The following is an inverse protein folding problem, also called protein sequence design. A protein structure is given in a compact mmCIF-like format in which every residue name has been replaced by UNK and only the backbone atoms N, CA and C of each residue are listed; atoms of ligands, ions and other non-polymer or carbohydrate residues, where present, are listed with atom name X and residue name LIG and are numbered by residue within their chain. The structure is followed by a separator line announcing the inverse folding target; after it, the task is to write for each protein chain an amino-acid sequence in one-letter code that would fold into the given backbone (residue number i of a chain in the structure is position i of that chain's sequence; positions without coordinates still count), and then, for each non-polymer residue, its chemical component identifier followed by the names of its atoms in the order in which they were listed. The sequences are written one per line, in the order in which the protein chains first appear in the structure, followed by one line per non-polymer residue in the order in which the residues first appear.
data_IF_738787229187
#
_entry.id   IF_738787229187
#
_cell.length_a   1.000
_cell.length_b   1.000
_cell.length_c   1.000
_cell.angle_alpha   90.00
_cell.angle_beta   90.00
_cell.angle_gamma   90.00
#
_symmetry.space_group_name_H-M   'P 1'
#
loop_
_entity.id
_entity.type
_entity.pdbx_description
1 polymer ?
#
# COMPACT_ATOMS: atom_id res chain seq x y z
N UNK A 1 -9.11 -25.58 -26.16
CA UNK A 1 -7.81 -26.13 -25.53
C UNK A 1 -7.70 -24.73 -25.63
N UNK A 2 -7.82 -24.21 -24.05
CA UNK A 2 -7.25 -22.69 -24.23
C UNK A 2 -6.24 -22.43 -22.81
N UNK A 3 -4.82 -22.60 -23.32
CA UNK A 3 -3.88 -22.37 -22.64
C UNK A 3 -3.79 -21.01 -21.54
N UNK A 4 -3.86 -20.68 -20.86
CA UNK A 4 -4.08 -19.73 -19.81
C UNK A 4 -2.50 -19.55 -19.23
N UNK A 5 -1.87 -18.46 -20.24
CA UNK A 5 -0.67 -17.88 -20.29
C UNK A 5 -0.95 -17.43 -18.66
N UNK A 6 -0.02 -18.02 -17.61
CA UNK A 6 0.39 -17.72 -16.08
C UNK A 6 1.72 -16.64 -16.11
N UNK A 7 1.23 -15.40 -16.51
CA UNK A 7 2.02 -14.25 -16.64
C UNK A 7 2.88 -13.98 -14.97
N UNK A 8 3.84 -14.83 -14.65
CA UNK A 8 4.50 -14.67 -13.24
C UNK A 8 4.96 -13.01 -13.83
N UNK A 9 4.37 -12.29 -13.20
CA UNK A 9 5.00 -10.70 -12.80
C UNK A 9 6.39 -10.32 -12.21
N UNK A 10 6.56 -11.24 -11.24
CA UNK A 10 7.75 -11.54 -10.84
C UNK A 10 8.77 -12.63 -11.35
N UNK A 11 10.02 -13.03 -12.33
CA UNK A 11 10.59 -14.11 -12.32
C UNK A 11 11.37 -13.99 -11.27
N UNK A 12 11.43 -15.53 -11.65
CA UNK A 12 12.10 -16.19 -10.55
C UNK A 12 13.68 -15.37 -10.11
N UNK A 13 13.91 -15.16 -9.14
CA UNK A 13 15.37 -14.12 -8.93
C UNK A 13 16.72 -15.02 -9.20
N UNK A 14 16.78 -16.34 -8.87
CA UNK A 14 16.91 -17.28 -8.70
C UNK A 14 18.43 -17.55 -10.10
N UNK A 15 18.03 -16.75 -10.98
CA UNK A 15 18.35 -17.17 -12.75
C UNK A 15 19.28 -16.17 -13.07
N UNK A 16 19.63 -15.23 -12.65
CA UNK A 16 20.17 -13.76 -13.04
C UNK A 16 21.68 -13.34 -12.28
N UNK A 17 22.55 -14.56 -12.13
CA UNK A 17 23.93 -13.97 -12.00
C UNK A 17 24.61 -13.40 -12.93
N UNK A 18 24.33 -11.89 -13.22
CA UNK A 18 25.12 -10.84 -14.45
C UNK A 18 24.92 -9.42 -13.24
N UNK A 19 26.36 -9.56 -12.73
CA UNK A 19 26.33 -8.40 -11.72
C UNK A 19 26.18 -7.03 -12.10
N UNK A 20 25.16 -6.30 -12.49
CA UNK A 20 24.86 -5.28 -13.26
C UNK A 20 24.21 -4.32 -11.67
N UNK A 21 23.74 -4.69 -10.96
CA UNK A 21 23.29 -3.58 -10.23
C UNK A 21 24.42 -3.37 -8.99
N UNK A 22 25.02 -2.45 -9.50
CA UNK A 22 25.12 -1.15 -8.60
C UNK A 22 24.51 -1.34 -7.46
N UNK A 23 25.41 -1.65 -5.77
CA UNK A 23 24.79 -1.99 -4.89
C UNK A 23 24.41 -0.56 -4.09
N UNK A 24 23.64 -0.32 -3.82
CA UNK A 24 22.96 1.12 -3.01
C UNK A 24 23.43 0.43 -1.73
N UNK A 25 24.42 1.29 -0.85
CA UNK A 25 25.14 0.93 0.22
C UNK A 25 23.68 0.30 1.17
N UNK A 26 22.99 0.82 1.34
CA UNK A 26 21.56 0.57 1.89
C UNK A 26 20.25 0.23 1.39
N UNK A 27 19.78 -0.49 0.95
CA UNK A 27 18.47 -0.58 0.46
C UNK A 27 17.34 0.34 1.29
N UNK A 28 16.09 0.47 0.86
CA UNK A 28 15.13 1.21 1.11
C UNK A 28 14.16 0.82 1.67
N UNK A 29 13.12 0.99 1.67
CA UNK A 29 11.89 0.35 2.45
C UNK A 29 10.45 0.53 1.94
N UNK A 30 9.91 -0.18 2.11
CA UNK A 30 7.98 0.37 1.50
C UNK A 30 7.47 0.03 2.54
N UNK A 31 6.63 1.25 2.67
CA UNK A 31 5.81 1.62 3.69
C UNK A 31 4.32 1.17 3.40
N UNK A 32 3.47 0.10 3.31
CA UNK A 32 2.56 -0.28 2.82
C UNK A 32 1.06 -0.24 3.27
N UNK A 33 0.42 1.54 3.27
CA UNK A 33 -0.69 1.65 3.96
C UNK A 33 -1.92 1.00 3.33
N UNK A 34 -2.70 0.31 4.13
CA UNK A 34 -3.91 -0.83 3.68
C UNK A 34 -4.80 -0.45 4.82
N UNK A 35 -6.28 -0.13 4.33
CA UNK A 35 -7.47 0.13 4.87
C UNK A 35 -8.56 0.76 3.46
N UNK A 36 -9.77 0.35 4.31
CA UNK A 36 -11.17 0.86 3.51
C UNK A 36 -10.80 2.53 2.79
N UNK A 37 -11.66 2.35 2.10
CA UNK A 37 -11.54 3.44 1.43
C UNK A 37 -12.26 4.78 2.53
N UNK A 38 -11.68 6.36 2.44
CA UNK A 38 -11.67 7.09 3.84
C UNK A 38 -12.08 6.75 5.09
N UNK A 39 -10.41 5.58 5.24
CA UNK A 39 -9.75 5.44 6.36
C UNK A 39 -9.21 6.18 6.89
N UNK A 40 -8.65 7.00 5.61
CA UNK A 40 -7.34 8.39 6.29
C UNK A 40 -5.71 7.97 5.51
N UNK A 41 -5.35 6.56 4.51
CA UNK A 41 -4.43 5.95 4.50
C UNK A 41 -3.58 7.55 3.47
N UNK A 42 -4.55 8.30 2.30
CA UNK A 42 -3.99 9.44 2.04
C UNK A 42 -3.23 10.84 2.51
N UNK A 43 -4.11 11.09 3.48
CA UNK A 43 -3.61 11.61 4.73
C UNK A 43 -2.90 11.25 5.42
N UNK A 44 -2.01 10.35 6.10
CA UNK A 44 -1.23 9.99 6.75
C UNK A 44 -0.32 10.14 6.00
N UNK A 45 -0.32 9.12 4.52
CA UNK A 45 0.79 9.22 3.83
C UNK A 45 1.53 10.57 3.57
N UNK A 46 0.40 11.57 3.12
CA UNK A 46 0.89 12.98 2.35
C UNK A 46 1.71 13.69 4.07
N UNK A 47 0.99 13.16 5.78
CA UNK A 47 1.87 13.79 6.49
C UNK A 47 2.99 13.15 7.07
N UNK A 48 3.38 11.66 6.40
CA UNK A 48 4.61 11.18 6.98
C UNK A 48 5.73 11.21 5.78
N UNK A 49 5.49 11.87 4.94
CA UNK A 49 6.13 11.84 3.31
C UNK A 49 7.50 12.59 4.09
N UNK A 50 7.16 14.16 4.56
CA UNK A 50 7.93 15.15 4.68
C UNK A 50 8.96 14.56 5.82
N UNK A 51 8.06 13.77 6.99
CA UNK A 51 9.26 13.41 8.27
C UNK A 51 10.16 12.38 8.17
N UNK A 52 9.61 11.94 6.76
CA UNK A 52 10.55 10.13 6.56
C UNK A 52 11.57 11.07 5.97
N UNK A 53 11.72 11.92 5.18
CA UNK A 53 12.68 12.69 4.22
C UNK A 53 13.65 13.18 5.23
N UNK A 54 12.87 14.19 5.67
CA UNK A 54 13.93 14.75 7.24
C UNK A 54 14.61 14.17 8.08
N UNK A 55 13.86 12.51 8.53
CA UNK A 55 15.04 11.90 9.67
C UNK A 55 15.72 11.24 8.35
N UNK A 56 15.57 10.62 7.12
CA UNK A 56 16.53 9.67 6.74
C UNK A 56 17.32 10.43 5.62
N UNK A 57 16.92 11.44 5.21
CA UNK A 57 17.63 12.19 3.63
C UNK A 57 17.67 11.05 2.60
N UNK A 58 16.39 10.26 2.76
CA UNK A 58 16.06 9.41 1.80
C UNK A 58 14.98 9.80 0.40
N UNK A 59 15.08 9.79 -0.60
CA UNK A 59 14.03 10.01 -1.23
C UNK A 59 12.56 9.12 -1.02
N UNK A 60 11.81 10.40 -0.91
CA UNK A 60 10.22 9.24 -0.49
C UNK A 60 9.08 9.87 -1.42
N UNK A 61 8.59 8.02 -2.30
CA UNK A 61 8.07 8.65 -3.29
C UNK A 61 6.71 7.94 -2.79
N UNK A 62 5.30 9.11 -3.38
CA UNK A 62 4.39 8.41 -2.45
C UNK A 62 3.34 8.24 -3.61
N UNK A 63 3.25 6.62 -3.58
CA UNK A 63 1.84 5.73 -4.35
C UNK A 63 0.82 6.06 -3.94
N UNK A 64 0.06 7.00 -4.38
CA UNK A 64 -0.92 6.92 -3.99
C UNK A 64 -2.00 6.10 -4.89
N UNK A 65 -3.25 5.03 -4.23
CA UNK A 65 -3.75 4.64 -5.26
C UNK A 65 -4.52 5.10 -6.65
N UNK A 66 -5.29 6.06 -5.94
CA UNK A 66 -5.83 6.97 -7.51
C UNK A 66 -4.89 7.68 -8.19
N UNK A 67 -3.95 8.12 -7.76
CA UNK A 67 -2.98 8.47 -8.97
C UNK A 67 -2.13 7.75 -9.75
N UNK A 68 -1.81 6.30 -8.96
CA UNK A 68 -1.14 5.24 -9.52
C UNK A 68 -2.28 4.34 -10.51
N UNK A 69 -3.27 4.50 -10.14
CA UNK A 69 -4.47 3.71 -10.82
C UNK A 69 -5.17 4.79 -12.56
N UNK A 70 -4.36 6.03 -12.46
CA UNK A 70 -4.56 6.95 -13.46
C UNK A 70 -3.51 6.36 -14.84
N UNK A 71 -2.11 5.73 -14.03
CA UNK A 71 -0.95 5.52 -14.73
C UNK A 71 -1.09 4.20 -15.25
N UNK A 72 -0.82 3.54 -13.86
CA UNK A 72 -0.83 1.85 -13.64
C UNK A 72 -1.91 0.77 -13.80
N UNK A 73 -2.67 1.65 -13.81
CA UNK A 73 -4.23 0.92 -13.89
C UNK A 73 -4.94 0.83 -14.83
N UNK A 74 -4.53 1.40 -16.12
CA UNK A 74 -5.23 1.71 -17.33
C UNK A 74 -5.72 0.21 -18.11
N UNK A 75 -7.09 -0.30 -18.15
CA UNK A 75 -7.22 -0.92 -18.83
C UNK A 75 -7.65 -2.18 -17.62
N UNK A 76 -7.57 -1.79 -16.71
CA UNK A 76 -8.23 -2.40 -15.30
C UNK A 76 -9.07 -2.37 -14.90
N UNK A 77 -10.30 -3.27 -14.61
CA UNK A 77 -11.73 -3.11 -14.03
C UNK A 77 -11.87 -3.02 -12.29
N UNK A 78 -12.80 -2.79 -11.75
CA UNK A 78 -12.74 -3.11 -10.47
C UNK A 78 -13.05 -4.88 -9.79
N UNK A 79 -12.68 -5.76 -11.26
CA UNK A 79 -12.67 -7.25 -10.52
C UNK A 79 -11.57 -7.23 -9.17
N UNK A 80 -11.83 -8.97 -8.47
CA UNK A 80 -10.62 -9.10 -7.95
C UNK A 80 -9.09 -9.32 -8.84
N UNK A 81 -9.40 -9.58 -9.95
CA UNK A 81 -8.40 -10.08 -11.03
C UNK A 81 -7.46 -9.08 -10.83
N UNK A 82 -8.16 -7.88 -11.51
CA UNK A 82 -7.91 -7.11 -11.79
C UNK A 82 -7.30 -5.55 -10.51
N UNK A 83 -7.97 -6.01 -9.41
CA UNK A 83 -7.39 -5.59 -7.96
C UNK A 83 -5.81 -5.71 -8.09
N UNK A 84 -6.12 -7.19 -8.29
CA UNK A 84 -4.89 -7.79 -7.40
C UNK A 84 -3.83 -7.54 -8.61
N UNK A 85 -3.90 -7.62 -10.00
CA UNK A 85 -3.11 -7.33 -10.96
C UNK A 85 -2.82 -5.43 -10.42
N UNK A 86 -3.76 -4.88 -10.27
CA UNK A 86 -3.00 -3.47 -9.83
C UNK A 86 -2.14 -3.87 -8.65
N UNK A 87 -2.62 -3.95 -7.94
CA UNK A 87 -1.80 -4.52 -6.38
C UNK A 87 -0.10 -4.67 -7.07
N UNK A 88 0.01 -5.83 -7.80
CA UNK A 88 1.31 -6.17 -7.82
C UNK A 88 2.02 -4.97 -8.58
N UNK A 89 1.57 -4.54 -9.76
CA UNK A 89 2.18 -3.46 -10.39
C UNK A 89 2.52 -2.44 -9.27
N UNK A 90 1.73 -1.70 -8.73
CA UNK A 90 2.14 -1.21 -7.29
C UNK A 90 3.36 -1.70 -6.72
N UNK A 91 3.17 -2.50 -6.07
CA UNK A 91 3.99 -3.59 -5.38
C UNK A 91 5.95 -4.08 -6.18
N UNK A 92 5.51 -3.85 -7.86
CA UNK A 92 7.44 -3.81 -8.14
C UNK A 92 7.46 -2.57 -8.42
N UNK A 93 6.71 -1.44 -8.98
CA UNK A 93 6.87 -0.11 -8.96
C UNK A 93 7.90 0.28 -7.34
N UNK A 94 7.08 -0.35 -6.08
CA UNK A 94 7.20 0.37 -4.88
C UNK A 94 9.04 -0.55 -4.69
N UNK A 95 8.95 -1.42 -5.30
CA UNK A 95 10.49 -2.68 -4.64
C UNK A 95 11.19 -2.23 -6.14
N UNK A 96 11.19 -1.48 -6.88
CA UNK A 96 12.04 -0.54 -7.51
C UNK A 96 12.59 0.59 -6.66
N UNK A 97 11.97 1.65 -5.87
CA UNK A 97 12.31 2.75 -5.33
C UNK A 97 12.97 2.45 -3.85
N UNK A 98 12.71 0.65 -3.30
CA UNK A 98 13.10 0.40 -2.05
C UNK A 98 14.50 0.21 -2.58
N UNK A 99 14.37 -1.08 -3.40
CA UNK A 99 16.00 -1.88 -3.97
C UNK A 99 17.25 -0.65 -4.40
N UNK A 100 16.80 0.45 -4.78
CA UNK A 100 17.16 2.14 -5.07
C UNK A 100 17.35 3.10 -4.18
N UNK A 101 17.20 2.64 -2.87
CA UNK A 101 17.82 3.18 -1.65
C UNK A 101 16.48 4.21 -1.35
N UNK A 102 15.50 4.44 -1.72
CA UNK A 102 14.14 5.40 -1.51
C UNK A 102 13.20 4.56 -0.66
N UNK A 103 12.67 5.05 -0.39
CA UNK A 103 11.84 5.08 0.65
C UNK A 103 10.03 4.75 -0.50
N UNK A 104 9.28 3.95 -0.29
CA UNK A 104 8.31 3.91 -1.14
C UNK A 104 6.78 3.76 -0.03
N UNK A 105 6.48 4.63 -0.52
CA UNK A 105 5.39 5.03 0.75
C UNK A 105 3.87 5.06 -0.12
N UNK A 106 3.18 3.71 0.14
CA UNK A 106 1.91 3.62 -0.54
C UNK A 106 1.09 3.55 0.09
N UNK A 107 -0.27 4.15 -0.46
CA UNK A 107 -1.82 4.37 0.05
C UNK A 107 -2.55 3.43 -0.92
N UNK A 108 -2.89 2.52 -0.60
CA UNK A 108 -4.15 1.84 -1.39
C UNK A 108 -4.94 0.77 -0.70
N UNK A 109 -6.21 1.14 -1.27
CA UNK A 109 -6.99 -0.15 -0.23
C UNK A 109 -6.34 -1.64 -0.01
N UNK A 110 -5.80 -2.04 -1.21
CA UNK A 110 -5.38 -3.48 -1.30
C UNK A 110 -6.11 -4.35 -0.22
N UNK A 111 -7.42 -4.59 -1.10
CA UNK A 111 -8.26 -5.55 0.05
C UNK A 111 -8.47 -7.27 0.29
N UNK A 112 -7.53 -7.61 -0.87
CA UNK A 112 -7.24 -8.76 -0.66
C UNK A 112 -6.18 -9.52 0.26
N UNK A 113 -6.19 -10.72 1.38
CA UNK A 113 -4.97 -10.88 2.30
C UNK A 113 -3.74 -11.02 1.42
N UNK A 114 -4.22 -12.59 0.14
CA UNK A 114 -3.16 -13.41 -0.72
C UNK A 114 -2.81 -12.29 -1.38
N UNK A 115 -2.64 -11.53 -1.79
CA UNK A 115 -1.90 -10.39 -2.82
C UNK A 115 -1.04 -9.27 -1.72
N UNK A 116 -1.22 -8.84 -0.75
CA UNK A 116 -0.69 -8.33 0.46
C UNK A 116 0.34 -9.55 1.36
N UNK A 117 -0.20 -10.74 1.39
CA UNK A 117 1.26 -11.38 1.70
C UNK A 117 2.56 -11.50 0.29
N UNK A 118 1.88 -11.62 -0.60
CA UNK A 118 2.67 -12.21 -1.54
C UNK A 118 3.66 -10.87 -1.82
N UNK A 119 3.52 -9.73 -1.37
CA UNK A 119 3.89 -8.31 -1.73
C UNK A 119 4.78 -8.21 -0.75
N UNK A 120 4.78 -8.69 1.11
CA UNK A 120 5.69 -8.51 1.73
C UNK A 120 6.56 -9.57 1.36
N UNK A 121 6.08 -11.05 1.16
CA UNK A 121 7.25 -12.02 0.44
C UNK A 121 8.19 -11.69 -0.65
N UNK A 122 7.37 -11.23 -1.66
CA UNK A 122 9.01 -10.72 -2.80
C UNK A 122 9.26 -9.49 -2.65
N UNK A 123 8.86 -8.82 -2.07
CA UNK A 123 9.42 -6.81 -2.32
C UNK A 123 10.46 -6.83 -1.05
N UNK A 124 11.16 -5.84 -1.07
CA UNK A 124 12.08 -5.07 -0.17
C UNK A 124 11.67 -4.82 0.96
N UNK A 125 11.81 -5.32 1.87
CA UNK A 125 11.45 -4.62 3.64
C UNK A 125 10.69 -3.85 3.22
N UNK A 126 9.30 -4.76 3.39
CA UNK A 126 8.00 -4.14 3.64
C UNK A 126 7.44 -3.71 5.06
N UNK A 127 7.25 -3.03 5.44
CA UNK A 127 6.00 -2.71 6.28
C UNK A 127 4.61 -2.11 6.42
N UNK A 128 3.70 -3.19 6.88
CA UNK A 128 2.77 -3.32 6.99
C UNK A 128 2.07 -2.03 7.93
N UNK A 129 1.05 -1.33 7.07
CA UNK A 129 0.40 0.07 8.37
C UNK A 129 -1.01 -0.74 7.81
N UNK A 130 -1.87 -0.86 8.83
CA UNK A 130 -3.16 -1.20 8.78
C UNK A 130 -3.97 0.34 9.09
N UNK A 131 -3.79 0.71 8.81
CA UNK A 131 -5.04 2.18 8.99
C UNK A 131 -6.48 1.84 8.58
N UNK A 132 -6.75 1.82 10.14
CA UNK A 132 -8.16 1.48 10.73
C UNK A 132 -9.24 2.09 10.90
N UNK A 133 -10.39 1.97 9.92
CA UNK A 133 -11.76 2.68 10.29
C UNK A 133 -12.79 1.49 10.44
N UNK A 134 -13.81 1.71 10.91
CA UNK A 134 -14.71 0.86 10.77
C UNK A 134 -15.88 1.97 9.22
N UNK A 135 -16.57 0.65 8.38
CA UNK A 135 -17.49 1.34 7.15
C UNK A 135 -17.82 2.13 7.81
N UNK A 136 -18.68 2.29 8.73
CA UNK A 136 -19.84 3.09 9.24
C UNK A 136 -19.03 4.32 9.58
N UNK A 137 -17.77 4.60 9.89
CA UNK A 137 -17.06 5.53 10.30
C UNK A 137 -16.41 6.48 8.64
N UNK A 138 -16.19 5.42 7.71
CA UNK A 138 -15.60 5.80 6.48
C UNK A 138 -16.51 6.39 5.87
N UNK A 139 -18.41 5.65 6.27
CA UNK A 139 -19.24 6.32 5.35
C UNK A 139 -19.74 7.46 5.85
N UNK A 140 -19.37 7.65 6.78
CA UNK A 140 -19.88 9.04 7.87
C UNK A 140 -18.62 10.11 7.06
N UNK A 141 -16.88 9.83 6.78
CA UNK A 141 -16.49 10.54 6.39
C UNK A 141 -17.04 11.06 4.76
N UNK A 142 -17.22 9.71 4.33
CA UNK A 142 -17.67 9.62 2.61
C UNK A 142 -16.94 10.76 2.07
N UNK A 143 -15.83 11.24 1.92
CA UNK A 143 -14.87 12.60 1.46
C UNK A 143 -15.15 12.78 0.05
N UNK A 144 -15.46 11.75 -1.03
CA UNK A 144 -15.84 11.58 -2.19
C UNK A 144 -17.16 11.24 -3.05
N UNK A 145 -17.77 10.94 -1.91
CA UNK A 145 -19.63 10.39 -2.15
C UNK A 145 -19.44 8.98 -2.83
N UNK A 146 -18.54 8.03 -2.03
CA UNK A 146 -18.44 6.60 -2.89
C UNK A 146 -18.92 5.60 -2.29
N UNK A 147 -19.31 5.72 -0.72
CA UNK A 147 -20.19 4.92 -0.23
C UNK A 147 -21.73 5.53 -0.40
N UNK A 148 -22.22 6.53 -0.29
CA UNK A 148 -23.58 7.20 -0.73
C UNK A 148 -23.90 6.53 -2.23
N UNK A 149 -23.11 6.21 -3.04
CA UNK A 149 -23.05 6.20 -4.46
C UNK A 149 -23.47 4.28 -4.42
N UNK A 150 -22.42 3.62 -3.45
CA UNK A 150 -22.33 2.20 -3.07
C UNK A 150 -23.76 1.71 -2.50
N UNK A 151 -23.97 2.58 -1.58
CA UNK A 151 -25.06 1.82 -0.55
C UNK A 151 -26.59 1.99 -1.71
N UNK A 152 -26.38 2.69 -2.58
CA UNK A 152 -27.59 3.05 -3.58
C UNK A 152 -27.60 1.76 -4.91
N UNK A 153 -26.41 1.50 -4.65
CA UNK A 153 -26.05 0.29 -5.98
C UNK A 153 -25.83 0.73 -6.98
N UNK A 154 -25.00 1.88 -7.05
CA UNK A 154 -24.69 2.72 -8.21
C UNK A 154 -22.65 2.21 -8.60
N UNK A 155 -22.28 1.62 -7.25
CA UNK A 155 -21.26 1.36 -7.29
C UNK A 155 -20.96 -0.73 -7.45
N UNK A 156 -20.91 -1.35 -8.29
CA UNK A 156 -20.60 -2.83 -8.08
C UNK A 156 -19.40 -2.66 -7.59
N UNK A 157 -19.17 -3.81 -6.80
CA UNK A 157 -17.68 -4.26 -6.16
C UNK A 157 -17.26 -3.42 -5.32
N UNK A 158 -17.91 -2.40 -4.75
CA UNK A 158 -16.97 -1.26 -3.94
C UNK A 158 -16.71 -2.13 -2.19
N UNK A 159 -15.29 -2.33 -1.79
CA UNK A 159 -14.64 -2.56 -1.01
C UNK A 159 -15.87 -1.97 0.35
N UNK A 160 -15.50 -3.30 1.56
CA UNK A 160 -16.58 -2.89 2.56
C UNK A 160 -17.71 -2.72 2.43
N UNK A 161 -18.66 -2.64 1.11
CA UNK A 161 -20.35 -2.79 0.87
C UNK A 161 -20.33 -3.88 0.20
N UNK A 162 -20.39 -4.01 -0.87
CA UNK A 162 -20.48 -5.02 -1.59
C UNK A 162 -19.73 -5.88 -2.38
N UNK A 163 -18.29 -5.83 -1.65
CA UNK A 163 -17.09 -6.43 -2.37
C UNK A 163 -16.32 -6.56 -0.55
N UNK A 164 -15.51 -7.26 -0.40
CA UNK A 164 -15.28 -7.97 1.24
C UNK A 164 -13.63 -6.83 1.07
N UNK A 165 -13.39 -6.40 2.21
CA UNK A 165 -11.82 -6.29 2.69
C UNK A 165 -11.76 -7.07 3.58
N UNK A 166 -10.52 -7.97 3.57
CA UNK A 166 -10.02 -8.77 4.83
C UNK A 166 -8.86 -7.88 5.41
N UNK A 167 -8.83 -7.93 6.68
CA UNK A 167 -8.55 -6.91 7.38
C UNK A 167 -6.50 -7.95 7.82
N UNK A 168 -5.74 -7.18 7.35
CA UNK A 168 -4.55 -7.88 8.08
C UNK A 168 -4.98 -8.77 9.25
N UNK A 169 -4.13 -9.89 9.54
CA UNK A 169 -4.34 -10.66 10.68
C UNK A 169 -3.00 -10.01 11.69
N UNK A 170 -1.61 -10.08 11.02
CA UNK A 170 -0.80 -9.44 12.08
C UNK A 170 0.03 -8.07 11.14
N UNK A 171 -0.56 -6.88 10.82
CA UNK A 171 -0.04 -5.99 10.85
C UNK A 171 1.52 -4.84 11.11
N UNK A 172 1.99 -4.84 10.62
CA UNK A 172 3.36 -4.54 11.41
C UNK A 172 3.12 -3.08 12.35
N UNK A 173 1.83 -2.66 11.70
CA UNK A 173 1.90 -1.03 12.66
C UNK A 173 0.11 -1.05 12.29
N UNK A 174 -1.06 -0.82 13.49
CA UNK A 174 -1.92 -0.76 13.36
C UNK A 174 -2.23 1.06 13.81
N UNK A 175 -2.97 1.49 12.89
CA UNK A 175 -3.18 3.27 13.62
C UNK A 175 -4.72 3.28 12.98
N UNK A 176 -5.63 3.35 14.63
CA UNK A 176 -6.98 3.75 14.65
C UNK A 176 -7.25 4.84 14.36
N UNK A 177 -7.59 5.38 13.14
CA UNK A 177 -8.19 6.95 12.43
C UNK A 177 -9.11 7.35 12.97
N UNK A 178 -10.08 6.97 13.68
CA UNK A 178 -11.22 7.29 14.47
C UNK A 178 -11.03 7.65 16.23
N UNK A 179 -9.99 7.27 16.59
CA UNK A 179 -9.54 6.96 17.75
C UNK A 179 -8.45 8.33 18.27
N UNK A 180 -7.55 8.48 17.46
CA UNK A 180 -6.31 9.25 17.49
C UNK A 180 -6.50 10.88 16.04
N UNK A 181 -5.48 11.35 16.57
CA UNK A 181 -5.48 12.74 15.42
C UNK A 181 -4.32 11.97 14.57
N UNK A 182 -4.10 12.87 13.18
CA UNK A 182 -3.51 12.33 11.89
C UNK A 182 -1.91 12.61 12.72
N UNK A 183 -1.30 13.26 13.45
CA UNK A 183 -0.24 13.85 14.31
C UNK A 183 0.52 12.86 15.39
N UNK A 184 -0.44 12.07 15.97
CA UNK A 184 -0.28 10.66 16.87
C UNK A 184 -0.12 9.17 15.98
N UNK A 185 -1.17 9.73 15.08
CA UNK A 185 -0.57 8.50 14.29
C UNK A 185 0.44 8.68 13.41
N UNK A 186 0.89 9.66 12.89
CA UNK A 186 2.28 9.72 12.10
C UNK A 186 3.34 9.52 13.26
N UNK A 187 3.43 9.45 14.37
CA UNK A 187 3.80 9.55 15.54
C UNK A 187 4.34 7.96 16.14
N UNK A 188 3.11 7.42 15.61
CA UNK A 188 3.17 6.02 16.19
C UNK A 188 3.71 4.80 14.86
N UNK A 189 3.83 5.40 13.73
CA UNK A 189 4.06 4.71 12.47
C UNK A 189 5.84 5.11 12.67
N UNK A 190 6.41 6.13 12.99
CA UNK A 190 7.78 6.47 13.12
C UNK A 190 8.53 6.04 14.33
N UNK A 191 8.17 5.33 15.88
CA UNK A 191 8.09 4.89 16.69
C UNK A 191 8.32 3.55 15.89
N UNK A 192 7.50 2.83 15.33
CA UNK A 192 7.23 1.28 14.49
C UNK A 192 8.25 1.08 13.49
N UNK A 193 9.04 2.24 12.86
CA UNK A 193 10.26 2.31 11.66
C UNK A 193 11.21 2.28 12.41
N UNK A 194 11.01 3.01 13.69
CA UNK A 194 12.32 3.36 14.66
C UNK A 194 12.63 2.06 15.72
N UNK A 195 11.74 1.25 15.73
CA UNK A 195 11.75 0.20 16.41
C UNK A 195 12.68 -1.16 15.77
N UNK A 196 11.68 -1.15 14.50
CA UNK A 196 12.52 -2.21 13.94
C UNK A 196 14.48 -1.72 12.82
N UNK A 197 14.16 -0.47 13.28
CA UNK A 197 15.79 0.03 12.73
C UNK A 197 15.98 0.49 11.62
N UNK A 198 14.92 1.15 11.16
CA UNK A 198 14.66 1.75 9.56
C UNK A 198 14.77 3.16 9.62
N UNK A 199 14.70 3.60 10.38
CA UNK A 199 14.96 5.27 10.35
C UNK A 199 15.44 5.09 11.95
N UNK A 200 16.38 6.16 11.69
CA UNK A 200 16.71 6.85 13.29
C UNK A 200 15.67 7.52 14.12
N UNK A 201 16.44 7.58 15.54
CA UNK A 201 15.17 7.78 16.53
C UNK A 201 15.39 9.38 16.37
#
# INVERSE_FOLDING_TARGET
MNTQSDIHLFPDQSAHSGDLRTRVASPGFILWLTGLSGSGKSTLATALAPQLHRRTSRVVELLDGDTVRTHLGKGLTFSREDRDTNIRRIGWVADVVARHGGIALVAAISPYRAVREEIKRTCTNVVEVYVHATVETCAARDTKGLYARALRGELPNFTGVSDPYEPPENPDITVSTAEISIDQGVELVLQGLTRRGLIAA
#
